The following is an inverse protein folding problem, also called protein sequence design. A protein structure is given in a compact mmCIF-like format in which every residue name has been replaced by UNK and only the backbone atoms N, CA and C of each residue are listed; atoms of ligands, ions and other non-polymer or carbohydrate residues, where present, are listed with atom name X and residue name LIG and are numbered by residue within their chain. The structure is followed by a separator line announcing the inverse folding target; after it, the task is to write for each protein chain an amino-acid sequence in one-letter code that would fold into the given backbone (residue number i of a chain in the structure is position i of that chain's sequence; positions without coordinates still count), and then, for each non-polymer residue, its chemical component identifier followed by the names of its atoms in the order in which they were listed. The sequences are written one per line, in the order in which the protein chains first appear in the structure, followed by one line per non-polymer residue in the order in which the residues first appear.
data_IF_955249127401
#
_entry.id   IF_955249127401
#
_cell.length_a   1.000
_cell.length_b   1.000
_cell.length_c   1.000
_cell.angle_alpha   90.00
_cell.angle_beta   90.00
_cell.angle_gamma   90.00
#
_symmetry.space_group_name_H-M   'P 1'
#
loop_
_entity.id
_entity.type
_entity.pdbx_description
1 polymer ?
#
# COMPACT_ATOMS: atom_id res chain seq x y z
N UNK A 1 -12.82 20.66 -12.59
CA UNK A 1 -13.30 21.99 -13.11
C UNK A 1 -12.31 22.16 -13.63
N UNK A 2 -12.69 22.16 -15.34
CA UNK A 2 -12.21 22.70 -16.65
C UNK A 2 -11.58 24.33 -16.26
N UNK A 3 -12.30 25.29 -15.88
CA UNK A 3 -11.73 26.53 -15.91
C UNK A 3 -10.27 26.65 -14.89
N UNK A 4 -10.45 25.97 -14.24
CA UNK A 4 -9.23 26.00 -13.33
C UNK A 4 -7.98 26.26 -14.13
N UNK A 5 -7.72 24.81 -14.49
CA UNK A 5 -6.80 24.82 -15.26
C UNK A 5 -6.45 25.64 -16.53
N UNK A 6 -7.50 26.15 -17.10
CA UNK A 6 -7.52 27.45 -17.94
C UNK A 6 -7.13 28.91 -17.10
N UNK A 7 -7.19 28.98 -16.35
CA UNK A 7 -6.56 29.93 -15.27
C UNK A 7 -4.89 29.67 -14.98
N UNK A 8 -4.92 28.40 -14.83
CA UNK A 8 -3.32 28.04 -14.10
C UNK A 8 -2.48 27.83 -16.06
N UNK A 9 -3.23 27.82 -17.15
CA UNK A 9 -2.27 28.20 -18.38
C UNK A 9 -2.06 29.66 -18.50
N UNK A 10 -2.94 30.61 -18.06
CA UNK A 10 -2.92 31.85 -18.14
C UNK A 10 -1.92 32.23 -17.60
N UNK A 11 -1.42 32.06 -16.34
CA UNK A 11 -0.63 31.72 -15.21
C UNK A 11 1.08 31.14 -15.71
N UNK A 12 0.62 29.93 -15.90
CA UNK A 12 2.26 29.43 -16.59
C UNK A 12 2.63 30.71 -18.10
N UNK A 13 1.92 30.97 -18.57
CA UNK A 13 2.23 32.03 -19.95
C UNK A 13 2.40 32.91 -19.24
N UNK A 14 1.88 33.73 -18.72
CA UNK A 14 2.37 35.15 -17.65
C UNK A 14 3.54 34.81 -17.24
N UNK A 15 3.87 33.66 -16.94
CA UNK A 15 5.12 33.83 -15.67
C UNK A 15 6.05 33.00 -16.82
N UNK A 16 5.98 32.62 -18.15
CA UNK A 16 7.03 32.09 -19.09
C UNK A 16 7.30 30.92 -18.82
N UNK A 17 6.57 29.99 -18.02
CA UNK A 17 6.58 28.62 -17.76
C UNK A 17 6.12 27.90 -18.56
N UNK A 18 7.27 26.80 -19.14
CA UNK A 18 6.91 25.94 -20.83
C UNK A 18 6.30 25.00 -19.70
N UNK A 19 5.04 24.47 -20.61
CA UNK A 19 3.87 23.58 -19.79
C UNK A 19 2.91 23.06 -21.03
N UNK A 20 2.58 21.64 -20.27
CA UNK A 20 2.06 21.24 -21.33
C UNK A 20 0.41 20.92 -19.97
N UNK A 21 -0.82 21.02 -20.88
CA UNK A 21 -2.23 20.40 -20.15
C UNK A 21 -3.07 19.62 -21.01
N UNK A 22 -3.06 18.37 -20.29
CA UNK A 22 -4.35 17.03 -21.16
C UNK A 22 -5.15 17.42 -20.10
N UNK A 23 -6.82 17.18 -21.17
CA UNK A 23 -7.88 17.30 -20.58
C UNK A 23 -8.72 16.09 -21.16
N UNK A 24 -9.75 15.74 -20.34
CA UNK A 24 -10.52 14.72 -20.36
C UNK A 24 -11.30 14.52 -22.25
N UNK A 25 -11.45 15.99 -22.87
CA UNK A 25 -11.60 15.96 -24.02
C UNK A 25 -10.36 16.10 -24.94
N UNK A 26 -9.21 16.35 -24.51
CA UNK A 26 -8.12 16.03 -25.71
C UNK A 26 -7.69 14.30 -26.07
N UNK A 27 -7.48 14.48 -27.79
CA UNK A 27 -7.38 13.09 -28.55
C UNK A 27 -6.39 12.30 -27.65
N UNK A 28 -6.30 10.88 -27.78
CA UNK A 28 -5.97 10.01 -27.74
C UNK A 28 -4.33 10.08 -27.79
N UNK A 29 -3.97 10.96 -29.13
CA UNK A 29 -2.79 10.73 -30.15
C UNK A 29 -2.04 12.02 -29.26
N UNK A 30 -2.94 12.89 -29.08
CA UNK A 30 -2.55 14.34 -28.63
C UNK A 30 -2.02 14.19 -27.24
N UNK A 31 -3.00 13.17 -26.17
CA UNK A 31 -2.06 12.66 -24.91
C UNK A 31 -0.89 12.03 -25.01
N UNK A 32 -0.57 10.96 -26.08
CA UNK A 32 0.92 10.58 -26.17
C UNK A 32 1.71 11.04 -26.02
N UNK A 33 1.45 12.26 -27.45
CA UNK A 33 2.63 13.02 -27.66
C UNK A 33 2.78 14.13 -26.78
N UNK A 34 2.18 14.63 -26.06
CA UNK A 34 2.19 15.53 -24.73
C UNK A 34 2.63 14.79 -23.79
N UNK A 35 2.83 13.75 -23.27
CA UNK A 35 3.52 12.68 -22.50
C UNK A 35 4.96 12.00 -22.53
N UNK A 36 5.05 11.97 -24.20
CA UNK A 36 6.67 11.32 -24.52
C UNK A 36 7.04 12.52 -24.76
N UNK A 37 6.89 13.85 -25.17
CA UNK A 37 7.69 15.05 -24.74
C UNK A 37 7.96 15.93 -23.59
N UNK A 38 7.07 15.31 -22.41
CA UNK A 38 7.46 15.77 -21.26
C UNK A 38 8.64 14.91 -20.37
N UNK A 39 8.45 13.82 -21.07
CA UNK A 39 8.84 12.65 -20.17
C UNK A 39 10.89 12.50 -20.91
N UNK A 40 10.89 13.23 -22.37
CA UNK A 40 12.11 13.05 -23.19
C UNK A 40 12.83 14.10 -22.08
N UNK A 41 14.68 13.15 -22.70
CA UNK A 41 15.25 13.38 -21.68
C UNK A 41 15.95 14.85 -22.10
N UNK A 42 16.32 15.86 -21.78
CA UNK A 42 16.17 17.22 -21.92
C UNK A 42 15.24 17.99 -22.05
N UNK A 43 13.70 17.39 -22.21
CA UNK A 43 12.92 18.33 -22.37
C UNK A 43 13.18 19.60 -21.18
N UNK A 44 11.91 20.66 -21.84
CA UNK A 44 11.99 22.21 -21.38
C UNK A 44 10.84 22.24 -20.88
N UNK A 45 9.97 21.72 -21.03
CA UNK A 45 8.52 21.28 -20.09
C UNK A 45 8.81 21.68 -18.66
N UNK A 46 8.14 22.35 -17.90
CA UNK A 46 8.61 22.56 -16.23
C UNK A 46 7.53 22.02 -15.91
N UNK A 47 6.02 21.95 -16.13
CA UNK A 47 4.88 21.91 -15.34
C UNK A 47 3.88 20.76 -16.72
N UNK A 48 3.41 20.08 -16.08
CA UNK A 48 2.41 19.20 -16.38
C UNK A 48 1.11 18.98 -15.85
N UNK A 49 0.11 20.38 -16.54
CA UNK A 49 -1.60 20.21 -15.83
C UNK A 49 -1.58 19.44 -16.26
N UNK A 50 -2.31 18.48 -15.40
CA UNK A 50 -3.54 17.16 -15.38
C UNK A 50 -4.25 18.23 -14.29
N UNK A 51 -5.64 17.69 -14.41
CA UNK A 51 -6.61 17.74 -13.47
C UNK A 51 -6.25 17.37 -12.09
N UNK A 52 -5.02 17.03 -11.83
CA UNK A 52 -5.12 15.97 -10.46
C UNK A 52 -3.17 15.93 -9.84
N UNK A 53 -2.33 16.87 -10.82
CA UNK A 53 -0.59 16.01 -10.21
C UNK A 53 -0.48 17.50 -8.99
N UNK A 54 -0.65 18.38 -8.86
CA UNK A 54 -0.96 19.38 -7.86
C UNK A 54 -2.34 19.38 -7.53
N UNK A 55 -2.38 19.29 -6.29
CA UNK A 55 -4.17 18.90 -5.69
C UNK A 55 -4.40 19.88 -5.19
N UNK A 56 -4.88 20.68 -6.02
CA UNK A 56 -5.47 22.48 -6.29
C UNK A 56 -6.47 22.23 -5.19
N UNK A 57 -7.45 21.58 -5.69
CA UNK A 57 -8.80 20.79 -5.21
C UNK A 57 -8.60 19.48 -4.87
N UNK A 58 -9.28 19.26 -3.76
CA UNK A 58 -9.30 17.53 -3.15
C UNK A 58 -10.64 17.06 -3.53
N UNK A 59 -10.44 15.94 -4.22
CA UNK A 59 -11.60 15.46 -4.49
C UNK A 59 -12.47 14.80 -3.55
N UNK A 60 -13.85 14.59 -3.00
CA UNK A 60 -14.76 13.79 -1.87
C UNK A 60 -14.13 12.49 -1.98
N UNK A 61 -13.62 12.24 -3.10
CA UNK A 61 -12.85 10.60 -3.38
C UNK A 61 -11.54 10.49 -2.99
N UNK A 62 -10.98 9.65 -1.55
CA UNK A 62 -9.49 9.65 -1.67
C UNK A 62 -8.57 9.23 -2.44
N UNK A 63 -9.31 8.31 -2.94
CA UNK A 63 -8.93 7.43 -4.20
C UNK A 63 -8.53 7.97 -5.55
N UNK A 64 -9.54 8.70 -5.83
CA UNK A 64 -9.02 9.41 -6.74
C UNK A 64 -7.35 10.35 -7.26
N UNK A 65 -7.50 11.31 -5.90
CA UNK A 65 -6.36 12.18 -5.26
C UNK A 65 -5.33 10.77 -5.16
N UNK A 66 -5.19 9.91 -4.68
CA UNK A 66 -4.11 8.38 -4.70
C UNK A 66 -3.96 8.14 -6.29
N UNK A 67 -4.48 7.68 -6.98
CA UNK A 67 -4.41 7.54 -8.19
C UNK A 67 -3.64 8.39 -8.85
N UNK A 68 -3.87 10.17 -8.67
CA UNK A 68 -3.06 10.96 -9.36
C UNK A 68 -1.87 10.99 -9.13
N UNK A 69 -1.84 10.82 -7.50
CA UNK A 69 -0.45 10.96 -7.27
C UNK A 69 0.40 9.69 -7.97
N UNK A 70 0.06 8.22 -7.99
CA UNK A 70 0.07 6.94 -8.56
C UNK A 70 1.05 7.60 -9.91
N UNK A 71 0.54 8.32 -10.50
CA UNK A 71 1.01 9.06 -12.04
C UNK A 71 2.91 9.34 -11.58
N UNK A 72 2.59 10.11 -10.63
CA UNK A 72 4.17 10.58 -10.76
C UNK A 72 5.19 9.48 -9.51
N UNK A 73 4.28 8.82 -8.77
CA UNK A 73 4.68 7.80 -7.74
C UNK A 73 4.83 6.55 -8.11
N UNK A 74 5.48 6.52 -9.19
CA UNK A 74 5.42 4.70 -9.83
C UNK A 74 6.61 4.35 -9.53
N UNK A 75 7.30 3.05 -10.05
CA UNK A 75 7.84 2.09 -10.00
C UNK A 75 8.28 2.45 -11.46
N UNK A 76 9.53 3.09 -11.10
CA UNK A 76 10.64 3.57 -12.48
C UNK A 76 11.03 4.95 -12.26
N UNK A 77 10.61 6.15 -11.26
CA UNK A 77 10.53 6.89 -10.39
C UNK A 77 11.50 6.83 -9.90
N UNK A 78 13.20 8.19 -9.90
CA UNK A 78 14.32 7.86 -9.62
C UNK A 78 14.35 8.47 -8.27
N UNK A 79 13.86 9.88 -8.41
CA UNK A 79 13.62 10.92 -7.27
C UNK A 79 12.57 10.92 -6.29
N UNK A 80 12.90 11.70 -5.01
CA UNK A 80 11.65 11.52 -4.23
C UNK A 80 10.42 12.72 -4.61
N UNK A 81 9.51 11.77 -4.77
CA UNK A 81 7.99 12.61 -4.99
C UNK A 81 7.67 13.53 -3.91
N UNK A 82 7.17 14.74 -4.15
CA UNK A 82 6.70 16.00 -2.95
C UNK A 82 5.04 15.70 -3.64
N UNK A 83 4.12 15.68 -2.61
CA UNK A 83 2.94 15.82 -2.88
C UNK A 83 2.28 16.93 -2.06
N UNK A 84 1.58 18.23 -2.14
CA UNK A 84 1.29 19.11 -2.19
C UNK A 84 -0.06 19.55 -2.77
N UNK A 85 -1.28 19.03 -0.84
CA UNK A 85 -2.21 19.00 -1.36
C UNK A 85 -2.48 20.78 -0.97
N UNK A 86 -3.45 21.69 -1.76
CA UNK A 86 -3.81 23.10 -0.92
C UNK A 86 -5.19 22.65 -0.20
N UNK A 87 -5.60 23.08 0.88
CA UNK A 87 -6.81 23.35 1.53
C UNK A 87 -6.90 24.89 2.31
N UNK A 88 -7.73 25.21 2.36
CA UNK A 88 -8.21 26.89 3.04
C UNK A 88 -8.76 26.76 4.10
N UNK A 89 -7.66 27.20 5.17
CA UNK A 89 -8.28 27.30 6.34
C UNK A 89 -9.67 27.71 6.91
N UNK A 90 -10.24 27.43 7.81
CA UNK A 90 -11.67 27.56 7.94
C UNK A 90 -12.82 27.93 7.42
N UNK A 91 -12.60 27.07 6.15
CA UNK A 91 -12.99 26.63 5.06
C UNK A 91 -14.08 25.45 4.54
N UNK A 92 -15.38 25.18 4.26
CA UNK A 92 -15.79 23.60 4.02
C UNK A 92 -14.60 22.71 3.67
N UNK A 93 -13.32 23.08 3.04
CA UNK A 93 -12.37 21.84 2.54
C UNK A 93 -11.78 21.23 3.60
N UNK A 94 -11.31 21.72 4.77
CA UNK A 94 -11.27 20.86 6.04
C UNK A 94 -11.81 19.61 6.64
N UNK A 95 -13.67 20.10 6.29
CA UNK A 95 -14.20 19.19 6.63
C UNK A 95 -14.12 18.04 5.40
N UNK A 96 -14.40 18.39 4.01
CA UNK A 96 -13.87 17.13 3.25
C UNK A 96 -12.58 16.34 3.16
N UNK A 97 -11.57 17.43 3.61
CA UNK A 97 -10.27 16.22 4.04
C UNK A 97 -10.78 15.10 5.12
N UNK A 98 -10.98 15.44 6.43
CA UNK A 98 -11.22 14.91 7.52
C UNK A 98 -12.57 14.32 7.21
N UNK A 99 -13.26 14.01 6.65
CA UNK A 99 -14.04 13.25 5.60
C UNK A 99 -13.10 12.17 5.04
N UNK A 100 -12.61 12.57 4.22
CA UNK A 100 -11.58 11.85 3.18
C UNK A 100 -10.90 10.77 4.07
N UNK A 101 -10.18 11.72 5.13
CA UNK A 101 -9.07 10.61 5.96
C UNK A 101 -9.94 9.36 7.02
N UNK A 102 -11.26 10.14 7.18
CA UNK A 102 -12.18 9.01 7.66
C UNK A 102 -12.37 7.55 6.77
N UNK A 103 -12.58 7.73 5.48
CA UNK A 103 -13.25 6.97 4.39
C UNK A 103 -12.05 6.39 4.11
N UNK A 104 -10.97 6.89 4.30
CA UNK A 104 -9.69 5.98 3.75
C UNK A 104 -8.92 5.13 4.68
N UNK A 105 -9.37 5.47 5.77
CA UNK A 105 -8.87 4.74 7.26
C UNK A 105 -9.78 3.24 7.38
N UNK A 106 -11.62 3.33 6.96
CA UNK A 106 -12.83 2.22 6.90
C UNK A 106 -12.42 1.26 5.68
N UNK A 107 -12.02 2.28 4.47
CA UNK A 107 -11.35 1.52 3.45
C UNK A 107 -10.19 0.17 3.86
N UNK A 108 -9.18 0.66 4.57
CA UNK A 108 -8.03 -0.14 4.75
C UNK A 108 -8.81 -1.10 5.95
N UNK A 109 -9.60 -0.76 6.88
CA UNK A 109 -10.05 -1.55 7.70
C UNK A 109 -11.01 -3.16 7.06
N UNK A 110 -12.17 -2.14 6.16
CA UNK A 110 -13.03 -3.67 5.62
C UNK A 110 -11.53 -4.39 4.95
N UNK A 111 -10.66 -3.78 3.73
CA UNK A 111 -9.43 -4.74 3.50
C UNK A 111 -8.94 -5.79 4.25
N UNK A 112 -8.46 -4.86 5.05
CA UNK A 112 -7.77 -5.88 5.95
C UNK A 112 -8.86 -7.28 6.75
N UNK A 113 -10.31 -6.53 7.13
CA UNK A 113 -11.51 -7.84 7.44
C UNK A 113 -11.15 -8.33 6.20
N UNK A 114 -11.20 -8.57 5.02
CA UNK A 114 -11.87 -9.25 3.92
C UNK A 114 -10.78 -10.63 3.69
N UNK A 115 -9.05 -9.83 4.16
CA UNK A 115 -8.15 -10.65 3.94
C UNK A 115 -8.02 -11.39 4.99
N UNK A 116 -8.42 -11.11 6.55
CA UNK A 116 -8.62 -11.90 7.57
C UNK A 116 -9.96 -13.23 7.36
N UNK A 117 -11.09 -12.92 6.94
CA UNK A 117 -12.26 -13.81 6.48
C UNK A 117 -11.42 -14.67 5.52
N UNK A 118 -11.00 -14.35 4.32
CA UNK A 118 -9.84 -15.19 3.02
C UNK A 118 -9.40 -16.13 4.04
N UNK A 119 -8.08 -15.95 5.22
CA UNK A 119 -7.41 -16.91 5.89
C UNK A 119 -8.22 -17.79 6.71
N UNK A 120 -9.49 -17.41 6.82
CA UNK A 120 -10.12 -18.48 7.66
C UNK A 120 -11.22 -19.34 7.11
N UNK A 121 -11.20 -19.30 5.59
CA UNK A 121 -11.54 -19.91 4.81
C UNK A 121 -10.99 -20.97 4.01
N UNK A 122 -9.23 -20.22 4.51
CA UNK A 122 -8.73 -21.45 3.44
C UNK A 122 -8.40 -22.55 4.24
N UNK A 123 -8.86 -23.89 3.60
CA UNK A 123 -7.97 -25.28 4.05
C UNK A 123 -6.74 -24.87 4.56
N UNK A 124 -6.37 -25.80 5.59
CA UNK A 124 -5.08 -26.25 6.66
C UNK A 124 -3.89 -26.17 5.37
N UNK A 125 -2.97 -25.14 5.14
CA UNK A 125 -1.39 -25.90 4.67
C UNK A 125 -1.03 -26.94 4.86
N UNK A 126 0.18 -27.34 4.13
CA UNK A 126 0.33 -28.82 4.43
C UNK A 126 1.63 -27.95 5.67
N UNK A 127 2.47 -27.74 5.52
CA UNK A 127 3.20 -26.98 6.88
C UNK A 127 2.49 -26.65 8.16
N UNK A 128 1.43 -25.98 8.29
CA UNK A 128 0.78 -25.60 8.94
C UNK A 128 0.25 -27.03 9.68
N UNK A 129 -0.04 -28.21 9.19
CA UNK A 129 -0.65 -29.62 9.30
C UNK A 129 0.35 -29.90 9.92
N UNK A 130 2.05 -29.99 9.06
CA UNK A 130 2.51 -30.72 9.70
C UNK A 130 3.74 -30.15 10.96
N UNK A 131 3.25 -28.57 11.27
CA UNK A 131 3.40 -27.97 12.65
C UNK A 131 2.56 -28.53 13.73
N UNK A 132 1.41 -28.53 13.15
CA UNK A 132 0.28 -29.38 14.13
C UNK A 132 1.16 -30.64 15.09
N UNK A 133 1.31 -31.49 13.71
CA UNK A 133 1.38 -32.65 14.21
C UNK A 133 3.17 -32.93 15.08
N UNK A 134 4.46 -31.85 14.59
CA UNK A 134 4.90 -31.87 15.39
C UNK A 134 4.86 -31.33 16.86
N UNK A 135 3.83 -30.58 17.36
CA UNK A 135 3.15 -29.80 18.21
C UNK A 135 3.01 -30.83 19.18
N UNK A 136 4.18 -31.66 20.27
CA UNK A 136 3.48 -32.50 21.19
C UNK A 136 4.63 -33.81 20.98
N UNK A 137 5.24 -34.39 19.61
CA UNK A 137 5.69 -35.24 19.40
C UNK A 137 7.51 -35.24 20.92
N UNK A 138 7.81 -33.84 21.13
CA UNK A 138 8.69 -33.80 21.73
C UNK A 138 8.44 -34.06 22.96
N UNK A 139 7.21 -33.47 23.43
CA UNK A 139 7.05 -34.46 25.18
C UNK A 139 6.58 -35.63 25.05
N UNK A 140 6.01 -36.47 23.76
CA UNK A 140 5.76 -37.72 24.23
C UNK A 140 6.89 -38.59 23.97
N UNK A 141 8.17 -38.07 23.43
CA UNK A 141 9.53 -38.60 23.40
C UNK A 141 10.19 -38.20 24.48
N UNK A 142 10.12 -37.37 25.15
CA UNK A 142 11.00 -37.22 26.41
C UNK A 142 10.15 -38.38 27.82
N UNK A 143 9.34 -38.17 27.53
CA UNK A 143 7.85 -39.24 28.36
C UNK A 143 8.54 -40.30 28.30
N UNK A 144 8.61 -40.99 26.94
CA UNK A 144 9.52 -42.55 26.43
C UNK A 144 10.82 -42.48 27.43
N UNK A 145 11.46 -41.34 27.24
CA UNK A 145 12.84 -41.83 28.08
C UNK A 145 13.21 -41.55 29.24
N UNK A 146 11.91 -40.80 29.77
CA UNK A 146 11.55 -41.23 31.75
C UNK A 146 11.30 -42.43 31.88
N UNK A 147 10.59 -42.87 30.75
CA UNK A 147 10.51 -44.20 31.04
C UNK A 147 10.89 -45.75 31.37
N UNK A 148 12.05 -45.22 30.05
CA UNK A 148 12.67 -46.29 30.40
C UNK A 148 13.89 -46.42 31.26
N UNK A 149 14.42 -45.23 31.59
CA UNK A 149 15.20 -44.81 32.72
C UNK A 149 14.49 -45.28 33.99
N UNK A 150 13.73 -45.51 34.40
CA UNK A 150 13.20 -45.79 35.63
C UNK A 150 12.86 -48.00 35.47
N UNK A 151 12.98 -48.18 34.41
CA UNK A 151 12.88 -49.67 34.69
C UNK A 151 14.13 -50.46 34.82
N UNK A 152 15.17 -49.94 34.55
CA UNK A 152 16.97 -50.34 34.44
C UNK A 152 17.74 -50.52 36.11
N UNK A 153 16.92 -50.29 36.76
CA UNK A 153 17.76 -50.38 38.31
C UNK A 153 17.64 -51.19 39.11
N UNK A 154 16.07 -52.07 38.72
CA UNK A 154 16.45 -53.09 39.70
C UNK A 154 16.45 -54.52 39.13
N UNK A 155 17.96 -55.01 39.05
CA UNK A 155 17.71 -56.23 39.33
C UNK A 155 19.32 -56.57 39.20
N UNK A 156 19.80 -57.67 40.58
CA UNK A 156 20.62 -58.59 40.92
C UNK A 156 21.68 -57.62 41.53
N UNK A 157 21.55 -57.63 43.23
CA UNK A 157 22.31 -58.24 44.30
C UNK A 157 21.98 -58.29 45.34
N UNK A 158 21.44 -59.57 45.81
CA UNK A 158 21.58 -59.72 47.60
C UNK A 158 22.83 -60.93 47.60
N UNK A 159 23.78 -60.79 48.29
CA UNK A 159 24.76 -61.89 48.74
C UNK A 159 23.53 -62.59 50.22
N UNK A 160 23.73 -64.03 49.95
CA UNK A 160 22.83 -64.99 51.19
C UNK A 160 24.21 -65.19 51.86
N UNK A 161 23.96 -65.03 52.97
CA UNK A 161 24.72 -66.07 54.47
C UNK A 161 23.53 -66.09 55.41
N UNK A 162 23.82 -67.75 55.20
CA UNK A 162 23.22 -68.70 56.67
C UNK A 162 24.11 -70.01 56.52
#
# INVERSE_FOLDING_TARGET
MRRMLDILEDYCMFRGYQYYGIDGGTAHVDRIAAIDEYNKEGSQKFVFLLTTLVLYDSDWNPQADLQAMDRAHRIGQMKQVYVYRFSTEGSVEERVLERAAQKLRLDQLVIQQQRGAQLQQKPANKDELLEMIHHGVERIANSTEERVTSSAIRDCSSPSTA
#
